data_IF_578420641634
#
_entry.id   IF_578420641634
#
_cell.length_a   1.000
_cell.length_b   1.000
_cell.length_c   1.000
_cell.angle_alpha   90.00
_cell.angle_beta   90.00
_cell.angle_gamma   90.00
#
_symmetry.space_group_name_H-M   'P 1'
#
loop_
_entity.id
_entity.type
_entity.pdbx_description
1 polymer ?
#
# COMPACT_ATOMS: atom_id res chain seq x y z
N UNK A 1 -13.54 -24.90 43.77
CA UNK A 1 -13.57 -25.26 42.46
C UNK A 1 -15.06 -25.35 42.15
N UNK A 2 -15.58 -24.30 40.60
CA UNK A 2 -16.50 -24.93 40.07
C UNK A 2 -16.52 -25.80 39.08
N UNK A 3 -17.50 -26.46 39.09
CA UNK A 3 -17.41 -28.39 38.00
C UNK A 3 -16.92 -27.42 36.21
N UNK A 4 -17.43 -26.02 36.03
CA UNK A 4 -17.11 -26.01 34.65
C UNK A 4 -15.63 -25.49 34.66
N UNK A 5 -14.68 -25.45 35.56
CA UNK A 5 -13.15 -25.26 35.65
C UNK A 5 -12.36 -25.86 35.76
N UNK A 6 -13.07 -27.09 36.71
CA UNK A 6 -12.56 -28.61 36.56
C UNK A 6 -11.25 -29.25 35.76
N UNK A 7 -11.88 -29.17 34.57
CA UNK A 7 -11.30 -29.60 32.78
C UNK A 7 -9.96 -28.40 32.77
N UNK A 8 -10.11 -27.34 32.90
CA UNK A 8 -9.11 -26.70 32.77
C UNK A 8 -7.80 -26.70 33.89
N UNK A 9 -8.49 -26.71 35.48
CA UNK A 9 -7.60 -27.26 35.77
C UNK A 9 -6.39 -28.25 35.83
N UNK A 10 -7.25 -29.79 36.01
CA UNK A 10 -6.77 -30.38 35.12
C UNK A 10 -5.44 -30.66 34.17
N UNK A 11 -5.81 -29.88 33.33
CA UNK A 11 -4.95 -30.29 31.74
C UNK A 11 -4.09 -29.00 32.42
N UNK A 12 -4.07 -27.91 33.01
CA UNK A 12 -3.19 -27.00 33.54
C UNK A 12 -1.89 -27.69 34.67
N UNK A 13 -2.74 -28.50 35.10
CA UNK A 13 -1.76 -29.50 36.18
C UNK A 13 -0.75 -30.44 35.29
N UNK A 14 -1.76 -31.21 34.47
CA UNK A 14 -1.23 -32.36 33.65
C UNK A 14 0.08 -31.69 33.03
N UNK A 15 -0.19 -30.72 32.96
CA UNK A 15 0.71 -29.75 31.37
C UNK A 15 2.08 -28.87 32.37
N UNK A 16 1.91 -28.65 33.53
CA UNK A 16 2.94 -27.62 33.94
C UNK A 16 2.85 -27.98 35.16
N UNK A 17 2.54 -29.52 36.03
CA UNK A 17 2.63 -29.52 37.45
C UNK A 17 1.90 -29.23 38.42
N UNK A 18 2.40 -29.08 39.27
CA UNK A 18 1.73 -28.29 40.29
C UNK A 18 2.25 -26.99 40.89
N UNK A 19 1.22 -25.78 40.22
CA UNK A 19 1.57 -24.55 39.89
C UNK A 19 2.05 -23.85 41.17
N UNK A 20 1.20 -24.37 42.48
CA UNK A 20 1.24 -23.92 44.00
C UNK A 20 2.06 -24.04 44.74
N UNK A 21 3.36 -24.68 44.48
CA UNK A 21 4.15 -24.88 45.08
C UNK A 21 4.65 -24.33 46.57
N UNK A 22 5.13 -22.86 45.48
CA UNK A 22 5.78 -22.08 46.64
C UNK A 22 4.79 -21.07 47.21
N UNK A 23 3.18 -20.68 46.80
CA UNK A 23 2.49 -20.06 47.22
C UNK A 23 2.27 -20.03 48.82
N UNK A 24 2.35 -19.00 49.28
CA UNK A 24 2.20 -18.44 50.41
C UNK A 24 0.76 -18.20 51.24
N UNK A 25 -0.15 -18.43 50.20
CA UNK A 25 -1.82 -18.88 51.10
C UNK A 25 -2.04 -20.08 51.83
N UNK A 26 -2.30 -20.11 52.86
CA UNK A 26 -2.79 -20.75 53.76
C UNK A 26 -4.14 -21.46 53.83
N UNK A 27 -4.77 -20.00 53.20
CA UNK A 27 -6.15 -20.61 53.55
C UNK A 27 -6.42 -20.86 51.69
N UNK A 28 -7.18 -22.48 52.38
CA UNK A 28 -7.52 -23.22 51.19
C UNK A 28 -8.60 -22.67 49.87
N UNK A 29 -9.74 -21.68 50.82
CA UNK A 29 -10.44 -20.94 49.95
C UNK A 29 -9.71 -19.73 49.26
N UNK A 30 -8.71 -18.99 49.85
CA UNK A 30 -8.10 -18.07 48.92
C UNK A 30 -7.50 -18.82 47.73
N UNK A 31 -6.52 -19.43 48.09
CA UNK A 31 -5.96 -20.48 46.82
C UNK A 31 -7.18 -20.88 45.83
N UNK A 32 -8.30 -21.28 46.18
CA UNK A 32 -9.22 -21.93 45.41
C UNK A 32 -9.87 -20.90 44.70
N UNK A 33 -10.05 -19.29 44.74
CA UNK A 33 -10.56 -18.20 43.97
C UNK A 33 -9.23 -17.61 42.96
N UNK A 34 -8.04 -18.01 43.83
CA UNK A 34 -6.99 -17.67 42.51
C UNK A 34 -7.05 -18.47 41.36
N UNK A 35 -6.90 -20.02 41.69
CA UNK A 35 -7.18 -21.41 40.76
C UNK A 35 -8.17 -20.64 39.66
N UNK A 36 -9.67 -20.02 40.20
CA UNK A 36 -10.36 -20.29 39.38
C UNK A 36 -10.22 -19.28 38.49
N UNK A 37 -9.89 -17.77 39.01
CA UNK A 37 -9.16 -16.94 38.15
C UNK A 37 -8.44 -17.06 36.96
N UNK A 38 -7.26 -18.13 37.53
CA UNK A 38 -6.21 -18.43 36.15
C UNK A 38 -7.00 -19.26 35.20
N UNK A 39 -8.06 -20.28 35.86
CA UNK A 39 -8.66 -21.29 34.99
C UNK A 39 -9.43 -20.36 33.53
N UNK A 40 -10.03 -19.12 34.57
CA UNK A 40 -11.15 -19.11 33.50
C UNK A 40 -10.47 -17.79 32.97
N UNK A 41 -9.41 -17.25 33.04
CA UNK A 41 -8.68 -16.74 31.82
C UNK A 41 -7.97 -17.62 31.00
N UNK A 42 -7.50 -18.92 31.06
CA UNK A 42 -7.13 -19.96 29.98
C UNK A 42 -8.58 -20.51 29.43
N UNK A 43 -9.26 -20.26 30.18
CA UNK A 43 -10.85 -20.92 29.42
C UNK A 43 -11.11 -19.80 28.36
N UNK A 44 -10.91 -18.47 28.43
CA UNK A 44 -11.20 -17.20 27.71
C UNK A 44 -10.72 -17.41 26.87
N UNK A 45 -8.82 -17.28 27.10
CA UNK A 45 -8.07 -17.30 25.87
C UNK A 45 -8.43 -18.71 24.85
N UNK A 46 -8.77 -19.93 25.17
CA UNK A 46 -8.79 -20.94 24.45
C UNK A 46 -10.11 -20.65 23.80
N UNK A 47 -11.08 -20.36 23.81
CA UNK A 47 -12.27 -20.22 23.37
C UNK A 47 -12.24 -18.96 22.31
N UNK A 48 -11.59 -17.73 22.39
CA UNK A 48 -11.65 -16.71 21.43
C UNK A 48 -10.53 -16.62 20.76
N UNK A 49 -10.79 -16.35 19.17
CA UNK A 49 -10.38 -15.65 18.09
C UNK A 49 -9.61 -14.31 18.25
N UNK A 50 -8.09 -14.92 17.29
CA UNK A 50 -7.00 -13.46 17.69
C UNK A 50 -7.82 -12.44 17.66
N UNK A 51 -8.71 -12.21 16.75
CA UNK A 51 -9.51 -11.04 16.13
C UNK A 51 -10.50 -10.28 17.25
N UNK A 52 -10.50 -11.29 17.90
CA UNK A 52 -11.58 -10.89 19.52
C UNK A 52 -11.23 -10.12 20.38
N UNK A 53 -9.55 -10.21 20.69
CA UNK A 53 -8.73 -9.72 21.30
C UNK A 53 -8.50 -8.09 21.19
N UNK A 54 -8.42 -7.02 22.08
CA UNK A 54 -8.22 -5.70 22.48
C UNK A 54 -7.03 -5.45 23.73
N UNK A 55 -7.01 -4.20 23.63
CA UNK A 55 -6.14 -3.70 24.53
C UNK A 55 -6.87 -4.25 26.19
N UNK A 56 -7.68 -3.65 26.13
CA UNK A 56 -8.57 -3.61 27.29
C UNK A 56 -8.62 -5.18 27.93
N UNK A 57 -9.47 -5.99 27.05
CA UNK A 57 -9.42 -7.67 27.33
C UNK A 57 -8.11 -8.32 27.23
N UNK A 58 -7.12 -7.78 26.90
CA UNK A 58 -5.91 -8.83 27.11
C UNK A 58 -5.12 -7.87 28.95
N UNK A 59 -5.18 -6.62 28.85
CA UNK A 59 -4.86 -6.19 30.41
C UNK A 59 -6.14 -6.56 31.26
N UNK A 60 -6.75 -7.06 31.55
CA UNK A 60 -7.65 -7.71 32.14
C UNK A 60 -6.98 -9.00 32.62
N UNK A 61 -6.67 -9.89 31.32
CA UNK A 61 -6.15 -11.36 32.03
C UNK A 61 -4.68 -10.82 32.25
N UNK A 62 -3.80 -9.71 32.06
CA UNK A 62 -2.09 -9.20 32.44
C UNK A 62 -2.41 -9.36 33.92
N UNK A 63 -3.90 -8.71 34.39
CA UNK A 63 -3.75 -8.40 35.69
C UNK A 63 -4.20 -9.66 36.53
N UNK A 64 -4.58 -10.67 36.18
CA UNK A 64 -5.19 -12.12 36.91
C UNK A 64 -3.61 -12.51 36.64
N UNK A 65 -2.49 -12.25 36.08
CA UNK A 65 -1.39 -13.25 35.49
C UNK A 65 -0.65 -12.77 36.93
N UNK A 66 -0.66 -11.39 36.85
CA UNK A 66 0.51 -10.12 37.70
C UNK A 66 -0.15 -10.61 38.84
N UNK A 67 -1.42 -10.71 39.85
CA UNK A 67 -1.68 -11.19 41.13
C UNK A 67 -1.66 -12.50 41.30
N UNK A 68 -1.31 -13.82 40.75
CA UNK A 68 -1.42 -14.93 40.38
C UNK A 68 0.33 -14.56 40.83
N UNK A 69 1.15 -13.76 40.05
CA UNK A 69 2.51 -14.27 40.18
C UNK A 69 3.21 -13.51 41.84
N UNK A 70 2.00 -12.42 41.79
CA UNK A 70 2.42 -11.62 43.76
C UNK A 70 2.80 -12.91 44.45
N UNK A 71 1.37 -13.55 43.91
CA UNK A 71 1.25 -14.38 45.15
C UNK A 71 2.14 -15.80 44.59
N UNK A 72 2.75 -16.08 43.84
CA UNK A 72 4.42 -16.95 43.94
C UNK A 72 3.14 -18.65 43.38
N UNK A 73 1.97 -18.03 42.36
CA UNK A 73 2.02 -19.17 41.50
C UNK A 73 2.47 -19.12 40.55
N UNK A 74 3.11 -20.16 40.10
CA UNK A 74 4.00 -20.27 39.39
C UNK A 74 2.87 -20.51 36.87
N UNK A 75 2.53 -19.11 36.41
CA UNK A 75 1.86 -18.67 35.75
C UNK A 75 3.06 -18.47 34.96
N UNK A 76 3.88 -18.05 34.93
CA UNK A 76 5.06 -17.88 33.59
C UNK A 76 4.54 -17.89 32.20
N UNK A 77 4.39 -19.77 31.94
CA UNK A 77 3.79 -20.02 31.01
C UNK A 77 2.20 -19.11 30.17
N UNK A 78 1.53 -18.87 31.14
CA UNK A 78 0.20 -17.79 30.66
C UNK A 78 0.69 -16.63 30.26
N UNK A 79 1.89 -15.73 31.28
CA UNK A 79 2.41 -14.35 30.90
C UNK A 79 2.85 -14.64 29.12
N UNK A 80 3.73 -15.79 29.21
CA UNK A 80 4.37 -16.03 27.82
C UNK A 80 3.29 -15.73 26.65
N UNK A 81 2.27 -16.60 27.42
CA UNK A 81 0.68 -17.00 26.05
C UNK A 81 0.62 -15.67 25.99
N UNK A 82 0.21 -15.02 27.11
CA UNK A 82 -0.55 -13.59 27.16
C UNK A 82 0.77 -12.67 25.79
N UNK A 83 1.81 -12.66 26.24
CA UNK A 83 2.62 -11.56 25.30
C UNK A 83 2.91 -11.98 24.08
N UNK A 84 2.35 -13.49 23.55
CA UNK A 84 2.75 -14.27 21.90
C UNK A 84 0.85 -14.02 21.22
N UNK A 85 0.55 -13.50 22.33
CA UNK A 85 -1.29 -13.52 21.80
C UNK A 85 -1.26 -11.88 21.51
N UNK A 86 -0.50 -11.05 22.44
CA UNK A 86 -0.61 -9.36 22.04
C UNK A 86 0.24 -9.43 20.68
N UNK A 87 1.26 -9.86 20.52
CA UNK A 87 2.18 -9.78 19.50
C UNK A 87 1.44 -10.18 18.45
N UNK A 88 0.67 -10.97 18.25
CA UNK A 88 0.05 -11.31 17.36
C UNK A 88 -1.48 -10.68 16.60
N UNK A 89 -1.87 -9.82 17.43
CA UNK A 89 -3.14 -9.15 17.58
C UNK A 89 -2.35 -7.58 17.12
N UNK A 90 -1.04 -7.24 17.55
CA UNK A 90 -0.75 -6.48 16.88
C UNK A 90 0.03 -6.69 15.38
N UNK A 91 0.44 -7.49 15.24
CA UNK A 91 0.64 -8.28 13.96
C UNK A 91 -0.65 -8.28 12.53
N UNK A 92 -1.88 -8.49 13.29
CA UNK A 92 -2.87 -8.47 12.65
C UNK A 92 -3.34 -7.10 11.93
N UNK A 93 -3.37 -6.23 12.94
CA UNK A 93 -3.42 -4.55 12.60
C UNK A 93 -2.41 -3.99 11.78
N UNK A 94 -1.54 -4.21 12.13
CA UNK A 94 -0.24 -4.04 11.12
C UNK A 94 -0.62 -4.40 9.57
N UNK A 95 -0.80 -5.81 9.85
CA UNK A 95 -1.18 -6.14 8.07
C UNK A 95 -2.16 -5.47 7.62
N UNK A 96 -3.06 -5.57 8.68
CA UNK A 96 -4.67 -4.80 7.83
C UNK A 96 -4.05 -2.78 7.45
N UNK A 97 -2.88 -2.51 7.96
CA UNK A 97 -2.57 -1.23 7.64
C UNK A 97 -2.02 -0.92 6.17
N UNK A 98 -1.45 -2.19 6.54
CA UNK A 98 -0.23 -2.14 4.80
C UNK A 98 -0.97 -2.42 3.72
N UNK A 99 -1.92 -3.30 4.22
CA UNK A 99 -3.37 -4.05 2.88
C UNK A 99 -4.15 -2.40 2.13
N UNK A 100 -4.59 -1.84 3.05
CA UNK A 100 -4.88 -0.69 2.83
C UNK A 100 -4.52 0.40 2.30
N UNK A 101 -3.00 0.51 2.58
CA UNK A 101 -2.04 1.26 1.80
C UNK A 101 -1.54 0.81 0.46
N UNK A 102 -1.50 -0.55 0.87
CA UNK A 102 -1.17 -1.49 -0.75
C UNK A 102 -2.41 -0.87 -1.46
N UNK A 103 -3.24 -1.18 -1.42
CA UNK A 103 -4.61 -0.68 -2.30
C UNK A 103 -4.56 0.40 -2.34
N UNK A 104 -4.07 1.07 -1.75
CA UNK A 104 -4.29 2.97 -2.31
C UNK A 104 -3.03 3.38 -3.37
N UNK A 105 -2.07 2.58 -2.85
CA UNK A 105 -1.16 2.75 -3.84
C UNK A 105 -1.29 2.19 -5.31
N UNK A 106 -2.28 0.79 -5.31
CA UNK A 106 -2.03 0.46 -6.59
C UNK A 106 -3.57 1.27 -7.38
N UNK A 107 -4.16 1.72 -6.92
CA UNK A 107 -5.07 3.00 -7.12
C UNK A 107 -4.88 3.71 -8.18
N UNK A 108 -3.54 4.25 -7.34
CA UNK A 108 -2.90 5.49 -7.62
C UNK A 108 -1.96 5.26 -8.87
N UNK A 109 -1.35 4.08 -8.68
CA UNK A 109 -0.38 3.78 -10.09
C UNK A 109 -1.43 3.55 -11.16
N UNK A 110 -2.93 2.75 -11.44
CA UNK A 110 -3.41 2.59 -12.22
C UNK A 110 -3.99 3.81 -12.73
N UNK A 111 -4.43 4.99 -12.03
CA UNK A 111 -4.66 6.58 -12.37
C UNK A 111 -3.62 6.84 -12.62
N UNK A 112 -2.30 7.36 -12.75
CA UNK A 112 -1.06 7.56 -13.56
C UNK A 112 -0.90 6.71 -14.60
N UNK A 113 -1.16 5.62 -14.80
CA UNK A 113 -1.23 4.93 -16.02
C UNK A 113 -1.99 5.63 -16.93
N UNK A 114 -3.18 5.57 -16.67
CA UNK A 114 -4.12 6.26 -17.74
C UNK A 114 -3.85 7.41 -17.78
N UNK A 115 -3.59 8.16 -16.82
CA UNK A 115 -3.23 10.03 -17.16
C UNK A 115 -1.96 9.52 -18.12
N UNK A 116 -0.91 8.97 -18.21
CA UNK A 116 0.15 8.52 -18.75
C UNK A 116 -0.30 7.91 -20.70
N UNK A 117 -0.83 7.42 -20.52
CA UNK A 117 -1.46 6.69 -21.62
C UNK A 117 -2.02 7.96 -22.32
N UNK A 118 -3.00 8.86 -21.73
CA UNK A 118 -3.43 9.97 -22.57
C UNK A 118 -2.06 10.60 -22.61
N UNK A 119 -1.39 10.96 -22.15
CA UNK A 119 -0.20 12.64 -22.87
C UNK A 119 0.23 11.34 -23.85
N UNK A 120 0.79 10.32 -23.81
CA UNK A 120 1.12 9.43 -25.31
C UNK A 120 0.29 10.04 -26.26
N UNK A 121 -0.62 9.81 -26.00
CA UNK A 121 -1.59 9.56 -27.37
C UNK A 121 -2.08 10.74 -27.99
N UNK A 122 -1.76 12.25 -27.17
CA UNK A 122 -1.77 13.39 -27.20
C UNK A 122 -0.38 13.79 -27.83
N UNK A 123 0.53 13.48 -27.20
CA UNK A 123 1.84 13.48 -28.14
C UNK A 123 2.09 13.09 -29.46
N UNK A 124 1.54 11.71 -29.80
CA UNK A 124 1.55 10.98 -31.15
C UNK A 124 0.97 11.90 -32.24
N UNK A 125 -0.56 12.91 -31.52
CA UNK A 125 -0.81 13.37 -32.63
C UNK A 125 -0.29 14.39 -32.64
N UNK A 126 0.33 15.34 -31.81
CA UNK A 126 1.06 16.63 -31.89
C UNK A 126 2.02 16.62 -33.12
N UNK A 127 2.88 14.91 -33.04
CA UNK A 127 3.66 14.99 -33.69
C UNK A 127 3.60 14.66 -35.00
N UNK A 128 2.93 13.68 -35.49
CA UNK A 128 2.03 13.95 -36.78
C UNK A 128 1.81 15.27 -37.19
N UNK A 129 1.17 16.32 -36.54
CA UNK A 129 0.34 17.60 -37.17
C UNK A 129 2.14 18.48 -37.42
N UNK A 130 3.10 18.19 -36.37
CA UNK A 130 4.58 18.95 -36.43
C UNK A 130 4.99 18.11 -37.73
N UNK A 131 4.92 16.79 -38.46
CA UNK A 131 5.23 16.39 -39.46
C UNK A 131 4.92 16.86 -41.04
N UNK A 132 3.78 17.13 -40.25
CA UNK A 132 2.80 17.32 -41.54
C UNK A 132 2.99 18.96 -42.10
N UNK A 133 3.27 19.64 -40.98
CA UNK A 133 3.78 21.02 -41.13
C UNK A 133 5.02 21.49 -41.44
N UNK A 134 5.69 20.48 -41.62
CA UNK A 134 7.29 20.79 -42.07
C UNK A 134 7.60 20.40 -43.18
N UNK A 135 6.22 19.11 -43.85
CA UNK A 135 6.48 18.80 -45.13
C UNK A 135 5.04 19.81 -46.07
N UNK A 136 4.82 20.70 -45.46
CA UNK A 136 4.02 21.72 -46.01
C UNK A 136 4.71 23.30 -46.79
N UNK A 137 5.68 23.41 -45.59
CA UNK A 137 6.83 24.38 -45.06
C UNK A 137 8.06 23.76 -46.66
N UNK A 138 8.33 22.27 -46.25
CA UNK A 138 9.43 21.86 -47.42
C UNK A 138 8.80 22.09 -48.89
N UNK A 139 7.51 22.03 -49.15
CA UNK A 139 6.77 22.57 -50.33
C UNK A 139 6.55 23.80 -51.16
N UNK A 140 6.34 24.78 -49.75
CA UNK A 140 6.70 26.21 -49.75
C UNK A 140 8.04 26.66 -50.00
N UNK A 141 9.08 26.09 -49.94
CA UNK A 141 10.17 26.51 -49.89
C UNK A 141 10.50 26.12 -52.07
N UNK A 142 9.49 24.90 -51.99
CA UNK A 142 10.47 24.73 -53.81
C UNK A 142 9.39 25.52 -54.62
N UNK A 143 8.62 25.66 -54.18
CA UNK A 143 7.65 26.61 -54.97
C UNK A 143 7.72 28.00 -55.03
N UNK A 144 8.64 28.21 -53.95
CA UNK A 144 9.53 29.84 -53.73
C UNK A 144 10.33 29.92 -54.68
N UNK A 145 11.25 29.05 -54.72
CA UNK A 145 12.04 29.17 -55.88
C UNK A 145 12.09 28.90 -57.37
N UNK A 146 10.73 28.15 -57.63
CA UNK A 146 10.34 27.90 -58.58
C UNK A 146 9.68 29.46 -59.38
N UNK A 147 9.01 30.16 -58.54
CA UNK A 147 8.62 31.35 -58.96
C UNK A 147 9.82 32.61 -58.85
N UNK A 148 10.90 32.02 -58.01
CA UNK A 148 12.25 33.06 -58.44
C UNK A 148 12.78 33.06 -59.69
N UNK A 149 13.05 31.14 -60.12
CA UNK A 149 13.11 30.88 -61.76
C UNK A 149 12.47 32.06 -62.88
N UNK A 150 11.33 31.63 -62.24
CA UNK A 150 10.10 32.67 -63.75
C UNK A 150 10.19 34.00 -63.38
N UNK A 151 10.69 34.54 -62.21
CA UNK A 151 10.42 36.53 -61.97
C UNK A 151 12.22 36.38 -63.01
N UNK A 152 12.90 35.85 -62.64
CA UNK A 152 14.18 36.17 -63.49
C UNK A 152 14.05 35.86 -64.91
N UNK A 153 13.65 34.95 -65.38
CA UNK A 153 13.47 34.95 -66.50
C UNK A 153 12.65 36.31 -67.32
N UNK A 154 11.20 36.58 -66.48
CA UNK A 154 10.91 37.57 -67.10
C UNK A 154 11.80 38.66 -67.11
N UNK A 155 12.46 39.52 -66.08
CA UNK A 155 13.07 40.18 -66.12
C UNK A 155 14.23 40.21 -66.99
N UNK A 156 14.59 39.17 -67.51
CA UNK A 156 15.61 39.17 -68.45
C UNK A 156 14.93 39.75 -69.84
N UNK A 157 13.46 38.88 -70.10
CA UNK A 157 12.86 39.41 -71.08
C UNK A 157 12.87 40.96 -71.51
N UNK A 158 11.97 41.31 -69.95
CA UNK A 158 11.84 42.91 -70.19
C UNK A 158 13.18 43.69 -70.52
N UNK A 159 14.35 43.00 -69.51
CA UNK A 159 15.63 44.03 -70.22
C UNK A 159 16.01 43.92 -71.64
N UNK A 160 16.02 42.85 -72.13
CA UNK A 160 15.99 42.42 -73.50
C UNK A 160 15.15 43.35 -74.57
N UNK A 161 13.63 43.47 -73.65
CA UNK A 161 13.06 44.43 -74.95
C UNK A 161 13.45 45.93 -74.67
N UNK A 162 13.66 46.07 -73.43
CA UNK A 162 14.11 47.19 -73.15
C UNK A 162 15.41 48.17 -73.68
N UNK A 163 16.00 47.23 -73.89
CA UNK A 163 17.36 47.27 -74.78
C UNK A 163 17.39 47.20 -76.19
N UNK A 164 16.50 46.83 -76.78
CA UNK A 164 16.05 46.75 -78.06
C UNK A 164 15.64 48.38 -78.75
N UNK A 165 16.63 48.87 -80.08
CA UNK A 165 16.44 50.28 -80.46
C UNK A 165 14.65 49.53 -81.26
N UNK A 166 14.10 50.48 -81.59
CA UNK A 166 13.29 50.84 -82.46
C UNK A 166 13.08 50.50 -83.49
N UNK A 167 14.36 50.43 -84.40
CA UNK A 167 14.38 50.65 -86.24
C UNK A 167 14.59 49.48 -86.39
N UNK A 168 15.20 47.84 -85.57
CA UNK A 168 15.52 46.73 -85.67
C UNK A 168 14.33 45.60 -86.31
N UNK A 169 13.33 46.40 -85.55
CA UNK A 169 11.79 45.46 -85.23
C UNK A 169 11.29 45.26 -86.71
N UNK A 170 11.43 46.41 -87.40
CA UNK A 170 10.50 46.05 -89.18
C UNK A 170 11.51 45.77 -90.15
N UNK A 171 12.33 45.33 -90.70
CA UNK A 171 12.59 44.94 -91.42
C UNK A 171 12.15 43.05 -91.83
#
# INVERSE_FOLDING_TARGET
MSPSLESTFLAIVKKHGDITNDCPLESGYMLTSVLEAICKAVQELQQKQLTQFNCDLLSSYYSVVRDAEKMKVNVDWLRTRLDEIKDAVNCIVETKKLNDEKNRLAKQIENETKDLESMNAELEKLQSEIERKQNLRDLDVLLTEEVSILINDRALKIQHFQNMPLMEAFQ
#
